data_IF_310176594905
#
_entry.id   IF_310176594905
#
_cell.length_a   1.000
_cell.length_b   1.000
_cell.length_c   1.000
_cell.angle_alpha   90.00
_cell.angle_beta   90.00
_cell.angle_gamma   90.00
#
_symmetry.space_group_name_H-M   'P 1'
#
loop_
_entity.id
_entity.type
_entity.pdbx_description
1 polymer ?
#
# COMPACT_ATOMS: atom_id res chain seq x y z
N UNK A 1 -10.75 2.54 18.52
CA UNK A 1 -10.89 4.34 18.33
C UNK A 1 -10.31 4.71 17.31
N UNK A 2 -11.38 5.50 16.22
CA UNK A 2 -10.48 6.28 14.92
C UNK A 2 -9.88 7.44 15.38
N UNK A 3 -8.91 7.68 14.72
CA UNK A 3 -7.62 8.84 15.47
C UNK A 3 -8.51 10.12 15.24
N UNK A 4 -9.41 10.45 14.10
CA UNK A 4 -9.66 11.26 13.50
C UNK A 4 -10.97 11.89 14.89
N UNK A 5 -11.74 10.95 16.12
CA UNK A 5 -12.36 11.18 16.92
C UNK A 5 -11.39 11.66 17.84
N UNK A 6 -10.28 11.89 17.89
CA UNK A 6 -9.50 12.71 19.42
C UNK A 6 -8.74 13.39 19.11
N UNK A 7 -8.21 13.68 17.52
CA UNK A 7 -7.35 14.56 17.48
C UNK A 7 -7.62 14.90 15.66
N UNK A 8 -8.17 16.44 16.00
CA UNK A 8 -8.53 17.29 14.87
C UNK A 8 -7.23 17.45 13.93
N UNK A 9 -6.04 17.24 13.61
CA UNK A 9 -4.83 17.25 12.76
C UNK A 9 -5.42 16.12 11.79
N UNK A 10 -5.80 14.91 12.23
CA UNK A 10 -6.18 14.04 11.82
C UNK A 10 -7.03 13.99 10.64
N UNK A 11 -7.06 13.96 9.34
CA UNK A 11 -8.02 13.90 8.89
C UNK A 11 -9.21 12.40 8.77
N UNK A 12 -10.10 13.07 8.80
CA UNK A 12 -11.88 12.04 8.64
C UNK A 12 -11.79 10.95 7.26
N UNK A 13 -10.81 11.48 6.24
CA UNK A 13 -10.92 11.23 4.98
C UNK A 13 -9.61 9.89 4.72
N UNK A 14 -9.47 9.35 3.73
CA UNK A 14 -8.64 8.20 3.26
C UNK A 14 -7.61 7.62 3.44
N UNK A 15 -7.84 7.22 4.94
CA UNK A 15 -6.49 6.56 5.44
C UNK A 15 -5.26 5.82 4.99
N UNK A 16 -3.88 6.43 4.67
CA UNK A 16 -2.76 5.60 3.71
C UNK A 16 -3.01 4.23 3.57
N UNK A 17 -3.38 3.21 4.82
CA UNK A 17 -3.95 2.12 4.57
C UNK A 17 -4.84 1.72 3.48
N UNK A 18 -6.04 2.97 3.22
CA UNK A 18 -7.33 2.63 1.79
C UNK A 18 -6.55 2.52 0.75
N UNK A 19 -5.73 3.59 0.76
CA UNK A 19 -5.14 3.88 -0.58
C UNK A 19 -4.15 2.50 -0.72
N UNK A 20 -2.93 2.15 0.30
CA UNK A 20 -1.91 1.00 0.32
C UNK A 20 -2.80 -0.24 -0.30
N UNK A 21 -4.02 -0.73 0.32
CA UNK A 21 -4.68 -1.58 -0.36
C UNK A 21 -5.55 -1.63 -1.60
N UNK A 22 -5.64 -0.58 -2.51
CA UNK A 22 -6.62 0.00 -3.56
C UNK A 22 -6.15 -0.53 -4.52
N UNK A 23 -4.41 -0.56 -4.75
CA UNK A 23 -4.06 -1.30 -6.08
C UNK A 23 -4.35 -2.88 -5.71
N UNK A 24 -4.07 -3.71 -4.94
CA UNK A 24 -4.49 -4.70 -4.81
C UNK A 24 -5.87 -5.23 -5.46
N UNK A 25 -6.57 -4.28 -5.20
CA UNK A 25 -8.39 -4.47 -5.20
C UNK A 25 -8.46 -4.28 -7.04
N UNK A 26 -7.77 -3.40 -7.20
CA UNK A 26 -7.67 -2.76 -8.96
C UNK A 26 -7.10 -3.97 -9.50
N UNK A 27 -5.60 -4.21 -9.26
CA UNK A 27 -5.32 -5.66 -9.91
C UNK A 27 -5.53 -7.17 -9.78
N UNK A 28 -6.98 -7.32 -8.75
CA UNK A 28 -7.60 -8.57 -8.58
C UNK A 28 -8.63 -8.16 -9.56
N UNK A 29 -9.72 -6.85 -9.70
CA UNK A 29 -10.89 -6.89 -10.22
C UNK A 29 -10.46 -6.28 -11.71
N UNK A 30 -9.59 -5.54 -12.03
CA UNK A 30 -9.59 -4.90 -13.28
C UNK A 30 -8.23 -5.35 -14.33
N UNK A 31 -7.08 -5.11 -13.51
CA UNK A 31 -5.97 -5.33 -14.26
C UNK A 31 -5.35 -6.81 -14.74
N UNK A 32 -6.29 -7.50 -15.05
CA UNK A 32 -5.89 -8.97 -15.21
C UNK A 32 -5.73 -9.96 -13.66
N UNK A 33 -6.15 -9.88 -12.54
CA UNK A 33 -6.51 -10.57 -11.38
C UNK A 33 -5.00 -11.48 -11.38
N UNK A 34 -5.06 -12.15 -10.41
CA UNK A 34 -4.17 -12.86 -10.04
C UNK A 34 -4.01 -14.53 -9.99
N UNK A 35 -3.31 -14.72 -11.04
CA UNK A 35 -3.05 -16.55 -11.53
C UNK A 35 -2.94 -17.64 -10.21
N UNK A 36 -1.99 -16.75 -9.29
CA UNK A 36 -1.51 -17.97 -8.33
C UNK A 36 -1.54 -17.34 -7.34
N UNK A 37 -1.46 -17.70 -5.73
CA UNK A 37 -1.30 -17.22 -4.37
C UNK A 37 -0.03 -16.47 -4.29
N UNK A 38 1.00 -17.77 -4.80
CA UNK A 38 2.69 -16.91 -5.29
C UNK A 38 2.62 -15.46 -6.00
N UNK A 39 1.78 -15.23 -6.98
CA UNK A 39 2.41 -13.81 -7.45
C UNK A 39 1.48 -12.98 -7.04
N UNK A 40 0.51 -13.20 -6.03
CA UNK A 40 0.16 -12.37 -5.38
C UNK A 40 0.27 -11.88 -4.02
N UNK A 41 1.18 -12.87 -3.42
CA UNK A 41 2.34 -12.75 -2.58
C UNK A 41 3.37 -11.91 -2.83
N UNK A 42 4.20 -12.07 -3.89
CA UNK A 42 5.13 -11.30 -4.52
C UNK A 42 4.56 -10.06 -4.74
N UNK A 43 3.62 -9.92 -5.46
CA UNK A 43 2.54 -8.22 -5.48
C UNK A 43 2.59 -7.49 -4.13
N UNK A 44 1.73 -8.03 -3.44
CA UNK A 44 2.33 -7.76 -1.73
C UNK A 44 3.79 -7.80 -1.29
N UNK A 45 4.87 -7.99 -1.41
CA UNK A 45 5.80 -7.90 -0.77
C UNK A 45 6.54 -6.69 -1.27
N UNK A 46 6.32 -6.76 -3.02
CA UNK A 46 7.04 -5.47 -4.10
C UNK A 46 6.37 -3.99 -3.29
N UNK A 47 5.16 -3.76 -3.05
CA UNK A 47 4.27 -3.14 -3.10
C UNK A 47 4.87 -2.49 -1.16
N UNK A 48 4.66 -3.56 -0.67
CA UNK A 48 4.66 -3.33 1.26
C UNK A 48 5.98 -2.72 0.94
N UNK A 49 7.17 -3.14 0.34
CA UNK A 49 8.59 -2.56 0.40
C UNK A 49 8.66 -1.63 -0.46
N UNK A 50 8.25 -0.50 -1.13
CA UNK A 50 8.05 0.53 -1.96
C UNK A 50 7.73 1.36 -1.03
N UNK A 51 6.29 1.11 -0.29
CA UNK A 51 5.78 2.20 0.31
C UNK A 51 6.36 2.25 1.70
N UNK A 52 7.19 1.60 2.64
CA UNK A 52 7.89 1.43 3.55
C UNK A 52 9.15 2.54 2.85
N UNK A 53 10.13 2.02 2.04
CA UNK A 53 11.20 2.93 1.48
C UNK A 53 10.64 4.24 0.87
N UNK A 54 9.43 4.86 0.56
CA UNK A 54 8.87 6.23 0.65
C UNK A 54 8.71 6.55 1.66
N UNK A 55 7.90 5.65 2.88
CA UNK A 55 7.86 6.65 3.99
C UNK A 55 8.97 6.73 5.08
N UNK A 56 9.97 6.25 4.85
CA UNK A 56 10.89 6.30 5.26
C UNK A 56 11.90 7.49 4.58
N UNK A 57 11.29 8.57 3.59
CA UNK A 57 12.61 8.82 2.32
C UNK A 57 13.07 8.35 2.01
N UNK A 58 13.20 7.40 1.45
CA UNK A 58 14.42 6.54 0.86
C UNK A 58 14.20 6.73 -0.50
N UNK A 59 15.55 6.61 -1.64
CA UNK A 59 14.85 6.59 -2.92
C UNK A 59 14.97 5.14 -3.30
N UNK A 60 13.80 4.78 -3.53
CA UNK A 60 13.49 3.62 -4.02
C UNK A 60 14.53 2.66 -4.89
N UNK A 61 15.08 3.72 -5.88
CA UNK A 61 16.49 2.44 -6.77
C UNK A 61 17.40 1.92 -6.03
N UNK A 62 18.08 2.98 -4.95
CA UNK A 62 19.03 2.94 -4.35
C UNK A 62 18.69 1.75 -3.26
N UNK A 63 17.14 1.50 -2.85
CA UNK A 63 16.47 0.61 -1.42
C UNK A 63 16.97 -0.79 -2.35
N UNK A 64 17.21 -1.20 -3.64
CA UNK A 64 17.17 -2.33 -4.31
C UNK A 64 18.08 -3.02 -4.73
N UNK A 65 19.44 -2.08 -4.46
CA UNK A 65 20.73 -2.14 -4.69
C UNK A 65 21.49 -2.62 -2.86
#
# INVERSE_FOLDING_TARGET
>A
MLGFLTHADIPFDNNEAERDIRMAKVKQKVSGTFRTEEGARIFCLTRSFIQTAQKQGKPIFHTIE
#
